data_IF_786682083997
#
_entry.id   IF_786682083997
#
_cell.length_a   1.000
_cell.length_b   1.000
_cell.length_c   1.000
_cell.angle_alpha   90.00
_cell.angle_beta   90.00
_cell.angle_gamma   90.00
#
_symmetry.space_group_name_H-M   'P 1'
#
loop_
_entity.id
_entity.type
_entity.pdbx_description
1 polymer ?
#
# COMPACT_ATOMS: atom_id res chain seq x y z
N UNK A 1 -10.80 10.80 -1.07
CA UNK A 1 -10.17 10.06 -1.66
C UNK A 1 -9.58 8.94 -0.28
N UNK A 2 -8.47 9.72 0.44
CA UNK A 2 -7.69 8.71 1.79
C UNK A 2 -9.02 7.93 2.72
N UNK A 3 -9.75 8.81 3.37
CA UNK A 3 -10.99 8.96 4.20
C UNK A 3 -11.97 7.83 3.91
N UNK A 4 -12.00 7.84 2.09
CA UNK A 4 -13.17 6.78 1.78
C UNK A 4 -12.38 5.45 1.31
N UNK A 5 -10.97 5.25 1.46
CA UNK A 5 -10.32 3.88 1.26
C UNK A 5 -10.17 4.28 -0.01
N UNK A 6 -9.96 5.20 -0.98
CA UNK A 6 -10.12 5.23 -2.01
C UNK A 6 -11.10 4.54 -3.15
N UNK A 7 -12.02 5.30 -2.48
CA UNK A 7 -13.31 4.67 -3.35
C UNK A 7 -13.68 5.71 -4.51
N UNK A 8 -12.97 5.01 -5.33
CA UNK A 8 -12.86 5.62 -7.04
C UNK A 8 -13.01 4.45 -8.30
N UNK A 9 -13.49 5.10 -9.37
CA UNK A 9 -13.66 4.03 -10.06
C UNK A 9 -12.73 2.81 -10.54
N UNK A 10 -11.04 3.67 -10.33
CA UNK A 10 -9.70 3.06 -10.79
C UNK A 10 -9.10 3.82 -9.91
N UNK A 11 -8.13 2.59 -9.09
CA UNK A 11 -7.06 3.03 -8.17
C UNK A 11 -5.84 1.59 -8.62
N UNK A 12 -5.10 2.68 -9.02
CA UNK A 12 -3.64 1.79 -9.33
C UNK A 12 -2.74 1.93 -7.47
N UNK A 13 -2.08 1.03 -6.94
CA UNK A 13 -1.27 1.02 -6.26
C UNK A 13 -0.43 2.04 -5.95
N UNK A 14 0.08 2.83 -7.47
CA UNK A 14 0.97 3.84 -7.60
C UNK A 14 0.61 4.87 -6.83
N UNK A 15 -0.72 5.53 -6.77
CA UNK A 15 -1.46 6.39 -6.46
C UNK A 15 -1.97 6.73 -4.82
N UNK A 16 -1.63 5.36 -4.33
CA UNK A 16 -1.96 4.92 -3.15
C UNK A 16 -0.43 4.99 -2.27
N UNK A 17 -0.06 4.81 -2.75
CA UNK A 17 2.15 4.57 -2.69
C UNK A 17 1.95 6.39 -2.76
N UNK A 18 1.67 7.13 -3.37
CA UNK A 18 2.45 8.28 -3.52
C UNK A 18 1.42 9.33 -2.57
N UNK A 19 0.02 8.73 -2.29
CA UNK A 19 -0.93 9.69 -1.63
C UNK A 19 -0.12 9.23 0.09
N UNK A 20 0.58 7.81 0.43
CA UNK A 20 1.34 7.57 1.72
C UNK A 20 2.85 8.45 2.13
N UNK A 21 2.89 8.49 0.77
CA UNK A 21 4.44 9.69 0.63
C UNK A 21 4.55 10.67 0.80
N UNK A 22 3.13 11.74 0.32
CA UNK A 22 3.14 13.06 0.49
C UNK A 22 2.48 13.19 1.55
N UNK A 23 1.53 12.56 2.57
CA UNK A 23 1.02 12.38 3.81
C UNK A 23 2.08 12.43 5.02
N UNK A 24 3.39 11.00 4.57
CA UNK A 24 4.35 10.99 5.80
C UNK A 24 5.36 12.30 5.27
N UNK A 25 5.48 12.57 4.36
CA UNK A 25 6.31 14.36 4.18
C UNK A 25 5.51 15.53 4.65
N UNK A 26 4.18 15.06 4.90
CA UNK A 26 3.88 16.53 5.66
C UNK A 26 3.75 16.38 7.17
N UNK A 27 3.86 14.80 7.21
CA UNK A 27 3.71 14.99 9.24
C UNK A 27 5.22 15.37 9.24
N UNK A 28 6.21 15.24 8.81
CA UNK A 28 7.66 14.88 8.97
C UNK A 28 7.90 16.55 8.72
N UNK A 29 7.04 17.63 8.29
CA UNK A 29 7.44 18.87 8.21
C UNK A 29 6.82 19.82 8.69
N UNK A 30 5.57 19.22 8.79
CA UNK A 30 4.53 19.83 9.83
C UNK A 30 4.25 19.54 11.65
N UNK A 31 4.88 18.18 11.86
CA UNK A 31 4.23 17.47 13.09
C UNK A 31 2.82 17.71 13.02
N UNK A 32 1.67 17.95 12.42
CA UNK A 32 0.51 17.78 12.84
C UNK A 32 0.90 16.27 12.94
N UNK A 33 -0.49 15.35 13.56
CA UNK A 33 -0.57 13.70 13.80
C UNK A 33 -1.59 13.76 12.92
N UNK A 34 -2.60 14.52 12.51
CA UNK A 34 -3.59 14.09 11.37
C UNK A 34 -2.64 13.39 9.89
N UNK A 35 -2.08 13.88 9.44
CA UNK A 35 -0.97 13.26 8.31
C UNK A 35 -0.44 12.12 8.85
N UNK A 36 0.15 12.18 9.40
CA UNK A 36 0.54 10.46 9.97
C UNK A 36 -0.61 9.21 10.20
N UNK A 37 -1.95 10.23 10.49
CA UNK A 37 -3.01 8.87 10.96
C UNK A 37 -3.62 9.03 9.28
N UNK A 38 -3.44 9.87 8.34
CA UNK A 38 -3.51 9.76 7.05
C UNK A 38 -2.93 8.46 6.02
N UNK A 39 -1.91 8.70 6.41
CA UNK A 39 -0.46 7.99 5.91
C UNK A 39 -0.75 6.45 6.13
N UNK A 40 -1.23 6.43 7.71
CA UNK A 40 -1.53 4.88 7.89
C UNK A 40 -2.85 4.36 7.60
N UNK A 41 -3.91 5.12 7.24
CA UNK A 41 -5.19 4.97 6.66
C UNK A 41 -5.19 4.60 5.23
N UNK A 42 -4.09 5.05 4.46
CA UNK A 42 -3.93 5.16 3.08
C UNK A 42 -3.30 3.39 2.49
N UNK A 43 -2.39 3.32 3.98
CA UNK A 43 -1.25 1.84 4.25
C UNK A 43 -2.33 0.62 3.92
N UNK A 44 -3.22 0.91 5.13
CA UNK A 44 -4.21 -0.06 5.05
C UNK A 44 -5.04 -0.28 4.18
N UNK A 45 -5.10 -0.06 2.60
CA UNK A 45 -6.02 -0.14 1.40
C UNK A 45 -4.97 -1.00 1.14
N UNK A 46 -4.11 -1.58 1.39
CA UNK A 46 -3.01 -2.77 1.05
C UNK A 46 -3.79 -4.17 1.60
N UNK A 47 -4.01 -3.70 2.96
CA UNK A 47 -4.97 -4.93 3.51
C UNK A 47 -6.06 -5.15 3.31
N UNK A 48 -6.52 -4.54 2.68
CA UNK A 48 -8.45 -4.54 2.42
C UNK A 48 -8.88 -3.40 2.68
N UNK A 49 -8.80 -2.02 3.44
CA UNK A 49 -9.47 -0.73 3.47
C UNK A 49 -9.51 0.01 2.19
N UNK A 50 -10.22 -0.43 1.65
CA UNK A 50 -11.04 -0.22 0.08
C UNK A 50 -12.56 -0.81 -0.31
N UNK A 51 -13.11 -0.05 -1.46
CA UNK A 51 -14.13 -0.46 -1.72
C UNK A 51 -14.23 -2.24 -1.55
N UNK A 52 -13.97 -2.65 -2.32
CA UNK A 52 -13.82 -4.46 -2.96
C UNK A 52 -13.45 -5.22 -0.95
N UNK A 53 -13.08 -4.59 -0.03
CA UNK A 53 -13.14 -5.20 1.15
C UNK A 53 -11.66 -6.52 1.05
N UNK A 54 -10.59 -6.20 -0.16
CA UNK A 54 -9.84 -7.31 -0.38
C UNK A 54 -8.14 -6.64 -0.14
N UNK A 55 -7.74 -7.53 0.19
CA UNK A 55 -6.15 -7.64 0.65
C UNK A 55 -5.63 -7.32 -0.96
N UNK A 56 -5.31 -6.31 -1.19
CA UNK A 56 -3.68 -6.02 -1.96
C UNK A 56 -2.86 -6.46 -2.01
N UNK A 57 -2.27 -6.68 -1.05
CA UNK A 57 -0.89 -7.25 -0.58
C UNK A 57 -0.88 -8.94 -0.20
N UNK A 58 -0.28 -9.79 -0.91
CA UNK A 58 -0.47 -11.04 -0.46
C UNK A 58 1.30 -10.99 0.33
N UNK A 59 0.77 -11.06 1.84
CA UNK A 59 1.95 -11.34 2.88
C UNK A 59 2.62 -12.63 2.65
N UNK A 60 1.85 -13.74 2.15
CA UNK A 60 2.90 -15.33 2.07
C UNK A 60 3.45 -15.11 0.82
N UNK A 61 3.28 -14.53 -0.31
CA UNK A 61 3.98 -14.78 -1.72
C UNK A 61 4.65 -13.27 -1.66
N UNK A 62 4.68 -12.25 -0.96
CA UNK A 62 5.21 -10.67 -1.24
C UNK A 62 4.52 -10.15 -2.61
N UNK A 63 3.36 -10.84 -3.33
CA UNK A 63 3.08 -10.50 -4.46
C UNK A 63 1.55 -9.14 -4.23
N UNK A 64 1.37 -7.70 -4.66
CA UNK A 64 0.33 -6.99 -4.77
C UNK A 64 -0.32 -7.03 -6.28
N UNK A 65 -1.76 -6.67 -6.09
CA UNK A 65 -2.37 -6.76 -7.43
C UNK A 65 -2.16 -4.96 -7.82
N UNK A 66 -2.37 -5.06 -8.91
CA UNK A 66 -1.66 -3.78 -9.91
C UNK A 66 -3.03 -2.77 -9.61
N UNK A 67 -4.11 -2.70 -8.87
CA UNK A 67 -5.03 -1.74 -8.84
C UNK A 67 -6.79 -2.45 -8.50
N UNK A 68 -7.44 -1.94 -8.45
CA UNK A 68 -9.11 -1.99 -8.35
C UNK A 68 -9.55 -1.32 -9.50
N UNK A 69 -10.68 -2.13 -10.54
CA UNK A 69 -11.50 -1.41 -11.63
C UNK A 69 -13.09 -2.11 -11.13
N UNK A 70 -13.43 -0.79 -10.88
CA UNK A 70 -14.94 -1.01 -10.58
C UNK A 70 -14.64 -1.99 -9.04
N UNK A 71 -14.18 -2.14 -8.13
CA UNK A 71 -14.23 -2.67 -7.40
C UNK A 71 -13.57 -4.22 -7.49
N UNK A 72 -13.22 -4.25 -8.86
CA UNK A 72 -12.94 -5.78 -8.85
C UNK A 72 -11.04 -5.63 -8.99
N UNK A 73 -10.64 -6.53 -7.91
CA UNK A 73 -9.20 -6.43 -7.98
C UNK A 73 -8.46 -7.07 -8.94
N UNK A 74 -7.47 -6.56 -9.73
CA UNK A 74 -6.35 -7.06 -10.65
C UNK A 74 -5.83 -8.49 -10.19
N UNK A 75 -6.00 -8.80 -11.44
CA UNK A 75 -5.20 -10.51 -11.30
C UNK A 75 -3.76 -9.89 -11.96
N UNK A 76 -3.48 -8.67 -12.19
CA UNK A 76 -1.99 -8.30 -12.65
C UNK A 76 -1.23 -8.21 -11.17
N UNK A 77 0.28 -8.60 -11.48
CA UNK A 77 0.71 -7.79 -10.65
C UNK A 77 2.62 -7.56 -10.98
N UNK A 78 1.91 -6.34 -12.04
CA UNK A 78 3.41 -5.59 -12.33
C UNK A 78 4.73 -5.44 -11.73
N UNK A 79 5.65 -4.99 -12.54
CA UNK A 79 7.07 -4.53 -11.50
C UNK A 79 6.90 -2.98 -10.65
N UNK A 80 5.74 -2.63 -11.70
CA UNK A 80 5.51 -1.06 -10.85
C UNK A 80 5.26 -1.50 -9.60
N UNK A 81 3.85 -2.04 -9.54
CA UNK A 81 2.86 -2.24 -9.03
C UNK A 81 3.69 -3.05 -7.24
N UNK A 82 4.64 -3.89 -7.49
CA UNK A 82 5.71 -4.64 -6.54
C UNK A 82 6.48 -3.53 -5.63
N UNK A 83 7.31 -2.20 -7.09
CA UNK A 83 7.58 -1.38 -5.79
C UNK A 83 7.14 -0.50 -5.55
N UNK A 84 6.08 -0.26 -5.70
CA UNK A 84 5.21 0.75 -5.01
C UNK A 84 4.70 0.24 -3.85
N UNK A 85 4.11 -0.71 -4.04
CA UNK A 85 3.89 -1.82 -2.58
C UNK A 85 5.01 -1.57 -1.92
N UNK A 86 6.19 -2.20 -1.72
CA UNK A 86 7.81 -2.27 -1.26
C UNK A 86 7.67 -0.97 -0.79
N UNK A 87 7.46 0.24 -1.35
CA UNK A 87 8.00 1.66 -1.05
C UNK A 87 6.33 2.26 0.14
N UNK A 88 5.39 1.30 -0.28
CA UNK A 88 4.28 2.06 0.81
C UNK A 88 3.95 1.22 2.01
N UNK A 89 4.83 0.09 2.03
CA UNK A 89 5.51 -1.07 3.47
C UNK A 89 6.89 -0.84 4.15
N UNK A 90 7.71 -0.38 3.12
CA UNK A 90 8.53 -0.45 4.00
C UNK A 90 9.00 0.64 4.96
N UNK A 91 8.74 -0.53 6.13
CA UNK A 91 8.31 -0.01 7.83
C UNK A 91 7.50 -0.91 8.43
N UNK A 92 7.08 -1.61 7.86
CA UNK A 92 6.20 -2.95 8.38
C UNK A 92 7.04 -3.97 8.48
N UNK A 93 7.02 -4.47 10.05
CA UNK A 93 8.20 -4.92 10.23
C UNK A 93 7.97 -6.71 10.07
N UNK A 94 6.79 -6.99 9.35
CA UNK A 94 6.68 -8.44 8.69
C UNK A 94 6.84 -8.37 7.53
N UNK A 95 6.50 -7.20 6.46
CA UNK A 95 7.22 -7.27 5.54
C UNK A 95 9.30 -7.20 5.43
N UNK A 96 9.45 -6.67 6.39
CA UNK A 96 10.92 -7.11 6.56
C UNK A 96 11.63 -8.16 7.04
N UNK A 97 10.92 -8.76 8.12
CA UNK A 97 11.02 -10.08 8.21
C UNK A 97 10.85 -11.39 7.32
N UNK A 98 10.20 -10.91 6.03
CA UNK A 98 10.06 -11.86 5.17
C UNK A 98 11.22 -11.95 4.18
N UNK A 99 11.63 -10.17 3.68
CA UNK A 99 12.60 -10.29 3.08
C UNK A 99 13.71 -10.85 3.43
N UNK A 100 14.07 -10.52 4.74
CA UNK A 100 15.54 -11.19 5.44
C UNK A 100 15.74 -12.97 5.36
N UNK A 101 14.49 -13.32 5.03
CA UNK A 101 14.49 -14.70 5.33
C UNK A 101 15.01 -15.57 3.97
N UNK A 102 14.65 -14.30 2.51
CA UNK A 102 15.40 -14.57 1.35
C UNK A 102 16.85 -14.99 1.03
N UNK A 103 17.22 -13.62 1.97
CA UNK A 103 19.10 -13.06 1.86
C UNK A 103 19.91 -14.29 2.60
N UNK A 104 18.52 -15.40 3.36
CA UNK A 104 20.04 -16.20 4.26
C UNK A 104 19.57 -17.85 3.76
N UNK A 105 18.73 -17.88 2.71
CA UNK A 105 18.52 -18.76 1.87
C UNK A 105 19.50 -18.44 0.66
N UNK A 106 20.54 -18.23 0.52
CA UNK A 106 21.14 -18.29 -0.66
C UNK A 106 22.82 -18.23 -0.81
#
# INVERSE_FOLDING_TARGET
MIESGFDLPHVHSYEVQSAIFVMDRLADVTGQPRYADMARKARCWFDGRNPAGAAMFDRATGRVADGLDDGRVSDRSGAEANITACLALQGDPEVLSLARSWTRAS
#
